data_IF_910527543343
#
_entry.id   IF_910527543343
#
_cell.length_a   1.000
_cell.length_b   1.000
_cell.length_c   1.000
_cell.angle_alpha   90.00
_cell.angle_beta   90.00
_cell.angle_gamma   90.00
#
_symmetry.space_group_name_H-M   'P 1'
#
loop_
_entity.id
_entity.type
_entity.pdbx_description
1 polymer ?
#
# COMPACT_ATOMS: atom_id res chain seq x y z
N UNK A 1 -1.69 4.28 -27.83
CA UNK A 1 -1.86 4.04 -26.27
C UNK A 1 -0.28 4.26 -25.60
N UNK A 2 -0.18 4.82 -24.33
CA UNK A 2 1.36 4.77 -24.28
C UNK A 2 1.23 3.90 -22.73
N UNK A 3 2.31 2.64 -22.78
CA UNK A 3 2.59 2.11 -21.24
C UNK A 3 2.80 2.49 -20.13
N UNK A 4 1.94 2.67 -18.89
CA UNK A 4 2.32 2.82 -17.91
C UNK A 4 4.05 2.43 -18.00
N UNK A 5 4.78 3.66 -16.66
CA UNK A 5 6.21 3.38 -16.61
C UNK A 5 6.56 2.35 -15.29
N UNK A 6 7.16 1.19 -16.19
CA UNK A 6 7.88 0.71 -15.11
C UNK A 6 8.49 1.71 -13.77
N UNK A 7 9.40 0.81 -12.38
CA UNK A 7 9.94 1.39 -11.67
C UNK A 7 10.96 2.65 -11.92
N UNK A 8 12.09 2.15 -13.10
CA UNK A 8 13.24 2.91 -13.63
C UNK A 8 12.46 4.22 -13.94
N UNK A 9 11.43 3.93 -14.77
CA UNK A 9 10.64 5.10 -15.72
C UNK A 9 9.51 6.27 -14.94
N UNK A 10 9.57 5.29 -13.44
CA UNK A 10 9.00 6.45 -12.62
C UNK A 10 10.17 7.38 -11.97
N UNK A 11 11.14 6.64 -11.52
CA UNK A 11 12.27 7.06 -11.04
C UNK A 11 12.87 8.18 -12.15
N UNK A 12 12.95 7.72 -13.38
CA UNK A 12 13.21 8.93 -14.41
C UNK A 12 12.08 10.52 -14.29
N UNK A 13 10.79 9.81 -13.98
CA UNK A 13 9.89 10.73 -14.05
C UNK A 13 10.00 11.60 -13.01
N UNK A 14 10.43 11.07 -11.65
CA UNK A 14 10.59 11.80 -10.45
C UNK A 14 11.68 12.68 -10.87
N UNK A 15 12.89 12.21 -11.02
CA UNK A 15 14.01 12.84 -11.00
C UNK A 15 13.94 14.22 -12.04
N UNK A 16 13.31 13.67 -13.59
CA UNK A 16 12.72 15.19 -14.25
C UNK A 16 12.06 15.89 -13.59
N UNK A 17 10.80 15.70 -12.99
CA UNK A 17 9.57 16.94 -11.96
C UNK A 17 10.26 17.44 -10.97
N UNK A 18 11.76 16.74 -10.04
CA UNK A 18 12.75 17.44 -8.91
C UNK A 18 13.07 18.36 -9.46
N UNK A 19 13.05 18.45 -10.76
CA UNK A 19 14.61 19.38 -11.00
C UNK A 19 14.09 20.97 -10.19
N UNK A 20 13.40 21.53 -9.83
CA UNK A 20 12.37 22.55 -9.91
C UNK A 20 11.65 22.55 -8.59
N UNK A 21 12.10 21.64 -7.51
CA UNK A 21 12.04 21.41 -6.63
C UNK A 21 13.57 21.18 -5.43
N UNK A 22 13.77 22.30 -4.21
CA UNK A 22 14.60 22.17 -3.41
C UNK A 22 14.26 20.87 -2.63
N UNK A 23 14.79 19.65 -3.00
CA UNK A 23 14.99 18.25 -2.11
C UNK A 23 16.08 18.25 -1.01
N UNK A 24 15.82 18.05 0.63
CA UNK A 24 16.54 17.74 0.96
C UNK A 24 17.71 16.28 0.90
N UNK A 25 18.64 16.37 1.58
CA UNK A 25 19.81 15.28 0.89
C UNK A 25 19.41 13.71 1.54
N UNK A 26 18.36 13.60 1.97
CA UNK A 26 17.89 12.14 2.60
C UNK A 26 16.86 11.58 1.61
N UNK A 27 16.55 12.93 0.35
CA UNK A 27 15.20 12.21 -0.46
C UNK A 27 15.82 10.93 -1.41
N UNK A 28 15.34 10.06 -1.26
CA UNK A 28 15.63 8.79 -2.24
C UNK A 28 14.65 7.90 -3.19
N UNK A 29 14.74 9.17 -4.09
CA UNK A 29 13.67 8.64 -5.40
C UNK A 29 13.16 7.46 -5.69
N UNK A 30 14.38 6.68 -5.65
CA UNK A 30 14.00 5.07 -5.80
C UNK A 30 13.29 4.28 -5.35
N UNK A 31 13.04 4.73 -4.03
CA UNK A 31 12.46 4.64 -2.56
C UNK A 31 10.87 5.23 -3.10
N UNK A 32 10.58 6.21 -3.77
CA UNK A 32 9.15 6.50 -3.96
C UNK A 32 9.16 6.09 -5.46
N UNK A 33 9.59 5.50 -6.32
CA UNK A 33 8.80 5.02 -7.38
C UNK A 33 8.83 3.29 -7.23
N UNK A 34 9.40 2.70 -5.96
CA UNK A 34 9.04 1.87 -5.30
C UNK A 34 7.50 1.61 -4.55
N UNK A 35 7.35 2.65 -4.12
CA UNK A 35 6.32 3.19 -3.37
C UNK A 35 4.84 3.56 -4.38
N UNK A 36 5.67 3.52 -5.68
CA UNK A 36 3.94 4.54 -6.55
C UNK A 36 3.93 3.02 -7.40
N UNK A 37 3.70 2.09 -7.76
CA UNK A 37 3.58 0.94 -8.57
C UNK A 37 1.93 1.38 -9.18
N UNK A 38 2.16 1.36 -10.65
CA UNK A 38 0.83 2.07 -11.46
C UNK A 38 0.70 3.56 -11.82
N UNK A 39 1.11 4.03 -10.92
CA UNK A 39 1.41 5.93 -10.76
C UNK A 39 1.67 6.10 -12.45
N UNK A 40 1.32 6.92 -13.16
CA UNK A 40 1.48 7.34 -14.54
C UNK A 40 2.40 8.69 -14.22
N UNK A 41 2.91 9.62 -15.31
CA UNK A 41 3.82 11.07 -14.96
C UNK A 41 2.82 12.13 -14.23
N UNK A 42 1.91 12.27 -14.58
CA UNK A 42 1.01 13.15 -13.80
C UNK A 42 0.57 13.20 -12.80
N UNK A 43 0.37 11.70 -11.85
CA UNK A 43 0.52 11.04 -10.41
C UNK A 43 2.03 11.71 -10.15
N UNK A 44 2.97 11.57 -10.81
CA UNK A 44 4.27 10.91 -10.18
C UNK A 44 4.33 13.05 -9.92
N UNK A 45 4.51 13.58 -10.68
CA UNK A 45 4.62 15.30 -10.99
C UNK A 45 3.63 15.54 -10.09
N UNK A 46 2.19 15.04 -9.60
CA UNK A 46 1.42 15.58 -8.26
C UNK A 46 1.83 15.32 -7.04
N UNK A 47 2.48 14.40 -6.48
CA UNK A 47 2.59 13.54 -6.00
C UNK A 47 4.05 14.36 -5.12
N UNK A 48 5.01 14.92 -5.93
CA UNK A 48 6.25 15.66 -5.96
C UNK A 48 5.68 17.35 -5.75
N UNK A 49 4.76 17.70 -6.02
CA UNK A 49 4.08 18.55 -5.72
C UNK A 49 3.50 19.33 -4.48
N UNK A 50 2.30 18.31 -4.27
CA UNK A 50 2.02 17.81 -2.72
C UNK A 50 3.05 17.98 -1.82
N UNK A 51 4.31 16.76 -2.04
CA UNK A 51 5.18 17.17 -0.87
C UNK A 51 5.60 19.18 -0.60
N UNK A 52 6.05 19.37 -2.09
CA UNK A 52 6.62 20.88 -2.18
C UNK A 52 5.28 21.29 -1.11
N UNK A 53 4.27 21.48 -1.33
CA UNK A 53 3.27 22.19 -0.54
C UNK A 53 2.73 21.47 1.24
N UNK A 54 3.71 20.51 1.02
CA UNK A 54 3.42 20.04 2.66
C UNK A 54 4.56 20.79 3.74
N UNK A 55 5.82 20.52 2.84
CA UNK A 55 7.25 21.29 3.26
C UNK A 55 7.03 22.71 3.77
N UNK A 56 6.15 23.09 2.31
CA UNK A 56 6.27 24.69 2.50
C UNK A 56 5.05 25.16 3.64
N UNK A 57 3.82 24.23 4.09
CA UNK A 57 3.26 24.44 5.48
C UNK A 57 3.47 24.58 6.33
N UNK A 58 4.78 23.96 6.85
CA UNK A 58 5.72 23.37 7.69
C UNK A 58 6.96 24.42 8.03
N UNK A 59 7.13 25.33 6.91
CA UNK A 59 7.87 26.96 6.93
C UNK A 59 9.18 26.09 6.37
N UNK A 60 9.25 25.09 5.75
CA UNK A 60 10.55 24.76 5.83
C UNK A 60 11.14 24.69 4.08
N UNK A 61 12.35 24.67 4.47
CA UNK A 61 13.08 25.24 3.28
C UNK A 61 13.56 24.07 1.85
N UNK A 62 13.51 23.29 2.56
CA UNK A 62 13.72 22.28 1.34
C UNK A 62 12.40 20.92 1.78
N UNK A 63 12.20 20.10 0.81
CA UNK A 63 11.10 19.01 0.87
C UNK A 63 12.18 17.83 1.64
N UNK A 64 11.94 17.34 2.43
CA UNK A 64 12.21 15.96 3.28
C UNK A 64 11.37 14.76 2.69
N UNK A 65 11.98 13.37 2.81
CA UNK A 65 11.14 12.30 2.85
C UNK A 65 10.11 12.13 3.19
N UNK A 66 9.71 12.51 4.43
CA UNK A 66 8.75 12.63 5.26
C UNK A 66 7.94 13.41 4.39
N UNK A 67 8.06 14.48 3.86
CA UNK A 67 6.67 15.36 3.23
C UNK A 67 6.41 14.80 2.13
N UNK A 68 6.99 13.22 1.08
CA UNK A 68 7.36 13.33 -0.10
C UNK A 68 6.45 11.70 0.60
N UNK A 69 6.63 11.33 1.47
CA UNK A 69 6.22 9.90 1.90
C UNK A 69 4.34 10.45 2.56
N UNK A 70 4.55 11.84 3.37
CA UNK A 70 2.92 12.21 3.85
C UNK A 70 1.82 12.56 1.73
N UNK A 71 2.77 12.56 1.13
CA UNK A 71 1.91 13.05 -0.10
C UNK A 71 1.61 11.91 -0.79
N UNK A 72 2.35 10.77 -0.56
CA UNK A 72 2.01 9.23 -1.30
C UNK A 72 0.99 8.73 -0.74
N UNK A 73 0.90 8.99 0.94
CA UNK A 73 -0.34 8.74 1.59
C UNK A 73 -1.44 9.82 1.36
N UNK A 74 -1.32 10.78 0.71
CA UNK A 74 -3.11 11.56 0.55
C UNK A 74 -3.00 11.07 -0.82
N UNK A 75 -1.91 10.79 -1.91
CA UNK A 75 -2.81 10.62 -3.35
C UNK A 75 -3.57 9.12 -3.33
N UNK A 76 -2.59 7.99 -2.21
CA UNK A 76 -3.43 7.15 -2.52
C UNK A 76 -4.33 6.84 -1.49
N UNK A 77 -4.38 6.81 -0.05
CA UNK A 77 -5.49 6.88 0.70
C UNK A 77 -6.50 8.28 0.84
N UNK A 78 -6.11 9.52 0.11
CA UNK A 78 -6.81 10.51 0.58
C UNK A 78 -6.45 11.29 2.16
N UNK A 79 -7.39 12.56 1.84
CA UNK A 79 -7.02 13.24 3.12
C UNK A 79 -6.63 12.75 4.38
N UNK A 80 -6.21 12.87 5.30
CA UNK A 80 -6.03 12.54 6.44
C UNK A 80 -6.93 13.35 7.09
N UNK A 81 -8.17 11.93 8.31
CA UNK A 81 -9.02 12.78 8.76
C UNK A 81 -8.91 12.92 10.16
N UNK A 82 -8.28 13.99 10.71
CA UNK A 82 -8.19 14.59 11.85
C UNK A 82 -9.00 14.71 13.01
N UNK A 83 -10.51 15.20 11.96
CA UNK A 83 -11.76 15.21 12.86
C UNK A 83 -12.81 13.95 12.92
N UNK A 84 -12.03 13.05 12.74
CA UNK A 84 -12.97 12.05 12.86
C UNK A 84 -12.76 11.12 14.00
N UNK A 85 -13.72 11.11 14.83
CA UNK A 85 -13.60 10.42 16.26
C UNK A 85 -13.77 8.81 15.69
N UNK A 86 -12.58 8.09 16.04
CA UNK A 86 -12.78 6.95 16.15
C UNK A 86 -12.86 6.53 17.37
N UNK A 87 -13.67 5.73 17.69
CA UNK A 87 -13.69 5.60 19.38
C UNK A 87 -12.48 4.28 20.05
N UNK A 88 -12.42 4.42 20.82
CA UNK A 88 -11.13 3.39 21.28
C UNK A 88 -11.25 1.90 20.66
N UNK A 89 -12.91 1.24 20.79
CA UNK A 89 -12.76 0.29 20.59
C UNK A 89 -12.57 -0.15 18.94
N UNK A 90 -13.13 0.51 17.67
CA UNK A 90 -12.56 0.98 16.59
C UNK A 90 -11.24 0.63 16.13
N UNK A 91 -10.50 1.90 17.02
CA UNK A 91 -9.20 2.04 16.82
C UNK A 91 -8.41 0.89 17.03
N UNK A 92 -9.17 -0.24 18.41
CA UNK A 92 -8.09 -1.26 18.35
C UNK A 92 -8.79 -2.49 17.93
N UNK A 93 -9.91 -2.18 17.12
CA UNK A 93 -10.17 -3.45 15.89
C UNK A 93 -9.03 -3.52 15.37
N UNK A 94 -8.82 -1.86 14.47
CA UNK A 94 -8.25 -1.07 13.50
C UNK A 94 -6.48 -1.67 13.65
N UNK A 95 -5.95 -1.60 14.75
CA UNK A 95 -5.29 -2.02 15.35
C UNK A 95 -4.56 -3.18 15.21
N UNK A 96 -5.34 -4.62 15.90
CA UNK A 96 -4.94 -5.63 15.87
C UNK A 96 -5.52 -6.26 14.39
N UNK A 97 -6.03 -5.49 13.33
CA UNK A 97 -6.17 -5.97 12.46
C UNK A 97 -5.11 -5.59 11.33
N UNK A 98 -4.52 -4.16 11.26
CA UNK A 98 -3.11 -4.01 10.68
C UNK A 98 -2.42 -4.94 11.23
N UNK A 99 -2.17 -4.84 12.30
CA UNK A 99 -0.97 -6.13 12.71
C UNK A 99 -1.04 -7.56 12.15
N UNK A 100 -2.94 -7.71 12.39
CA UNK A 100 -2.59 -9.30 11.30
C UNK A 100 -1.81 -9.29 10.11
N UNK A 101 -2.66 -8.48 9.49
CA UNK A 101 -1.78 -8.61 7.96
C UNK A 101 0.07 -8.33 8.13
N UNK A 102 0.11 -7.19 9.28
CA UNK A 102 1.90 -7.25 9.53
C UNK A 102 2.85 -8.34 9.46
N UNK A 103 2.06 -9.19 10.38
CA UNK A 103 2.45 -10.74 11.17
C UNK A 103 2.42 -11.51 10.06
N UNK A 104 1.40 -12.00 9.29
CA UNK A 104 1.41 -12.90 8.59
C UNK A 104 2.43 -12.35 7.14
N UNK A 105 2.67 -11.06 6.96
CA UNK A 105 3.54 -10.84 5.95
C UNK A 105 4.71 -10.94 5.53
N UNK A 106 5.28 -10.90 7.51
CA UNK A 106 6.81 -11.31 7.97
C UNK A 106 6.98 -12.47 8.10
N UNK A 107 5.56 -13.60 7.66
CA UNK A 107 5.91 -14.84 8.61
C UNK A 107 6.13 -15.66 6.94
N UNK A 108 5.34 -15.21 6.10
CA UNK A 108 5.40 -15.97 5.08
C UNK A 108 6.24 -16.02 4.02
N UNK A 109 6.84 -17.03 3.00
CA UNK A 109 8.11 -16.89 2.44
C UNK A 109 8.29 -15.97 1.00
N UNK A 110 7.11 -15.23 0.72
CA UNK A 110 6.68 -15.12 -0.96
C UNK A 110 6.40 -13.50 -0.77
N UNK A 111 6.02 -13.06 0.56
CA UNK A 111 5.26 -11.76 0.52
C UNK A 111 6.12 -10.87 0.46
N UNK A 112 5.95 -9.40 0.05
CA UNK A 112 6.95 -8.36 -0.06
C UNK A 112 6.72 -7.98 1.27
N UNK A 113 7.94 -7.37 1.71
CA UNK A 113 8.06 -6.35 3.25
C UNK A 113 7.38 -5.94 3.83
N UNK A 114 7.15 -5.65 4.99
CA UNK A 114 6.39 -4.59 5.28
C UNK A 114 6.85 -3.48 5.40
N UNK A 115 6.58 -2.37 5.11
CA UNK A 115 7.46 -1.52 4.87
C UNK A 115 6.79 -0.43 5.76
N UNK A 116 5.33 -0.15 5.98
CA UNK A 116 4.78 0.83 7.01
C UNK A 116 3.41 0.29 7.11
N UNK A 117 2.90 0.59 8.63
CA UNK A 117 1.94 -0.04 9.20
C UNK A 117 0.92 1.18 9.44
N UNK A 118 0.06 2.02 9.61
CA UNK A 118 -1.00 2.99 9.38
C UNK A 118 -2.07 2.38 10.56
N UNK A 119 -2.36 3.07 11.77
CA UNK A 119 -4.09 2.90 12.17
C UNK A 119 -4.73 4.38 11.43
N UNK A 120 -4.13 5.10 11.43
CA UNK A 120 -4.58 6.54 10.61
C UNK A 120 -5.57 6.71 9.98
N UNK A 121 -6.77 7.04 10.38
CA UNK A 121 -8.08 6.94 9.07
C UNK A 121 -7.85 8.20 7.95
N UNK A 122 -7.68 7.63 6.57
CA UNK A 122 -7.68 8.66 4.98
C UNK A 122 -8.69 8.25 4.73
N UNK A 123 -9.19 9.10 3.63
CA UNK A 123 -9.65 8.88 2.53
C UNK A 123 -11.71 8.35 3.27
N UNK A 124 -12.08 8.05 2.30
CA UNK A 124 -13.25 7.55 2.15
C UNK A 124 -13.56 5.73 2.37
N UNK A 125 -13.06 5.08 3.43
CA UNK A 125 -13.20 4.09 3.60
C UNK A 125 -11.95 3.30 4.40
N UNK A 126 -10.87 3.70 3.90
CA UNK A 126 -9.86 3.22 4.66
C UNK A 126 -9.51 3.72 6.79
N UNK A 127 -9.49 2.98 7.25
CA UNK A 127 -9.96 2.87 8.64
C UNK A 127 -8.14 2.89 9.23
N UNK A 128 -7.48 2.09 8.32
CA UNK A 128 -5.71 1.84 8.64
C UNK A 128 -5.30 1.19 7.23
N UNK A 129 -4.14 1.07 7.31
CA UNK A 129 -3.41 0.10 6.13
C UNK A 129 -2.65 -0.57 6.72
N UNK A 130 -1.82 -1.64 6.21
CA UNK A 130 -0.43 -1.80 5.98
C UNK A 130 0.21 -2.31 4.72
N UNK A 131 1.14 -1.43 4.53
CA UNK A 131 2.12 -1.19 3.28
C UNK A 131 3.04 -2.25 2.86
N UNK A 132 3.25 -2.83 1.95
CA UNK A 132 4.13 -3.82 1.28
C UNK A 132 5.09 -3.03 0.25
N UNK A 133 6.16 -3.47 0.46
CA UNK A 133 7.49 -2.63 -0.66
C UNK A 133 7.43 -3.94 -1.41
N UNK A 134 6.86 -4.22 -2.55
CA UNK A 134 8.17 -4.90 -3.39
C UNK A 134 9.27 -4.32 -3.83
N UNK A 135 10.15 -5.68 -3.45
CA UNK A 135 11.90 -5.29 -4.43
C UNK A 135 12.14 -5.50 -5.56
N UNK A 136 11.36 -6.11 -6.50
CA UNK A 136 11.16 -6.34 -7.80
C UNK A 136 9.93 -5.94 -8.65
N UNK A 137 9.65 -5.69 -9.81
CA UNK A 137 8.21 -5.48 -10.31
C UNK A 137 8.07 -7.09 -11.17
N UNK A 138 7.03 -7.51 -10.29
CA UNK A 138 7.21 -8.82 -10.86
C UNK A 138 6.25 -8.95 -12.17
N UNK A 139 6.12 -9.53 -13.31
CA UNK A 139 5.06 -9.64 -13.89
C UNK A 139 4.66 -11.08 -14.41
N UNK A 140 4.88 -12.43 -13.52
CA UNK A 140 4.75 -13.41 -13.38
C UNK A 140 4.77 -13.95 -12.07
N UNK A 141 3.67 -14.33 -11.36
CA UNK A 141 3.55 -15.39 -10.14
C UNK A 141 3.09 -16.48 -10.51
N UNK A 142 4.37 -17.36 -9.16
CA UNK A 142 3.57 -18.73 -8.85
C UNK A 142 2.62 -18.95 -8.04
N UNK A 143 1.76 -20.24 -8.36
CA UNK A 143 0.70 -20.52 -6.97
C UNK A 143 1.19 -20.75 -5.70
N UNK A 144 2.51 -20.55 -5.05
CA UNK A 144 2.53 -20.61 -3.95
C UNK A 144 2.87 -18.96 -3.27
N UNK A 145 3.19 -18.27 -4.19
CA UNK A 145 2.96 -16.43 -4.13
C UNK A 145 1.64 -16.01 -4.15
N UNK A 146 0.98 -16.61 -4.63
CA UNK A 146 -0.67 -16.08 -4.93
C UNK A 146 -1.17 -16.30 -3.25
N UNK A 147 -0.88 -17.64 -3.24
CA UNK A 147 -1.43 -18.19 -1.71
C UNK A 147 -0.97 -17.28 -0.60
N UNK A 148 0.32 -16.98 -0.36
CA UNK A 148 0.78 -15.71 0.44
C UNK A 148 0.17 -15.06 0.41
N UNK A 149 0.14 -14.19 -0.38
CA UNK A 149 -0.45 -12.92 -0.79
C UNK A 149 -2.22 -13.10 -0.33
N UNK A 150 -2.69 -14.40 -0.47
CA UNK A 150 -4.16 -14.69 0.23
C UNK A 150 -4.34 -14.60 1.73
N UNK A 151 -3.34 -15.51 2.15
CA UNK A 151 -2.57 -15.54 3.71
C UNK A 151 -2.78 -13.93 4.34
N UNK A 152 -1.86 -13.35 3.61
CA UNK A 152 -1.69 -11.90 4.49
C UNK A 152 -3.04 -11.41 4.27
N UNK A 153 -3.58 -11.08 3.06
CA UNK A 153 -5.16 -10.33 3.36
C UNK A 153 -5.93 -10.86 3.78
N UNK A 154 -5.89 -12.32 4.66
CA UNK A 154 -6.50 -13.17 5.41
C UNK A 154 -6.50 -12.83 6.69
N UNK A 155 -4.96 -12.00 7.17
CA UNK A 155 -4.52 -12.00 8.11
C UNK A 155 -5.36 -10.94 9.78
N UNK A 156 -5.77 -10.22 8.45
CA UNK A 156 -6.82 -8.90 9.72
C UNK A 156 -7.57 -9.04 9.70
N UNK A 157 -8.08 -10.50 8.95
CA UNK A 157 -9.42 -10.90 9.70
C UNK A 157 -9.56 -12.21 10.71
N UNK A 158 -8.09 -13.30 10.61
CA UNK A 158 -8.21 -13.99 11.23
C UNK A 158 -7.50 -13.18 12.68
N UNK A 159 -7.09 -11.89 12.83
CA UNK A 159 -6.99 -11.42 13.47
C UNK A 159 -7.73 -10.92 14.74
N UNK A 160 -8.72 -10.58 14.12
CA UNK A 160 -10.20 -9.70 14.94
C UNK A 160 -10.41 -11.35 15.10
N UNK A 161 -11.00 -12.25 14.69
CA UNK A 161 -11.73 -13.47 14.89
C UNK A 161 -10.80 -14.16 16.45
N UNK A 162 -9.46 -14.02 16.61
CA UNK A 162 -8.64 -14.63 17.45
C UNK A 162 -8.55 -13.83 18.58
N UNK A 163 -8.63 -12.45 18.59
CA UNK A 163 -8.62 -11.46 19.91
C UNK A 163 -10.07 -10.97 20.39
N UNK A 164 -10.99 -10.96 19.52
CA UNK A 164 -12.26 -10.66 20.04
C UNK A 164 -13.33 -11.17 19.50
N UNK A 165 -12.89 -12.19 19.05
CA UNK A 165 -13.86 -13.89 19.04
C UNK A 165 -15.39 -13.14 18.09
N UNK A 166 -15.16 -12.04 17.99
CA UNK A 166 -16.15 -11.21 16.88
C UNK A 166 -15.50 -10.41 15.80
N UNK A 167 -16.46 -10.08 14.95
CA UNK A 167 -15.80 -10.29 13.00
C UNK A 167 -16.30 -9.43 12.67
N UNK A 168 -15.68 -7.99 12.06
CA UNK A 168 -15.96 -7.29 11.70
C UNK A 168 -16.27 -6.66 10.35
N UNK A 169 -16.55 -5.71 9.24
CA UNK A 169 -16.82 -5.38 8.26
C UNK A 169 -15.53 -4.53 7.60
N UNK A 170 -14.41 -4.74 8.08
CA UNK A 170 -13.38 -4.06 7.66
C UNK A 170 -12.69 -4.87 6.98
N UNK A 171 -12.77 -6.27 6.71
CA UNK A 171 -12.40 -7.08 5.94
C UNK A 171 -12.39 -7.34 4.24
N UNK A 172 -13.56 -6.58 4.00
CA UNK A 172 -14.88 -6.48 3.25
C UNK A 172 -14.34 -6.44 1.81
N UNK A 173 -13.03 -5.84 1.50
CA UNK A 173 -12.44 -5.22 0.44
C UNK A 173 -11.01 -6.75 0.20
N UNK A 174 -10.38 -6.78 1.81
CA UNK A 174 -9.45 -7.94 1.81
C UNK A 174 -10.05 -9.27 0.77
N UNK A 175 -11.36 -9.45 1.74
CA UNK A 175 -12.33 -10.63 1.14
C UNK A 175 -12.86 -10.75 0.11
N UNK A 176 -12.98 -9.91 -0.90
CA UNK A 176 -13.24 -9.69 -2.01
C UNK A 176 -11.91 -9.47 -2.94
N UNK A 177 -10.67 -9.07 -2.60
CA UNK A 177 -9.43 -9.42 -3.58
C UNK A 177 -9.01 -10.66 -3.62
N UNK A 178 -9.19 -11.40 -2.09
CA UNK A 178 -8.92 -12.94 -2.24
C UNK A 178 -9.76 -13.88 -3.10
N UNK A 179 -11.48 -13.78 -2.60
CA UNK A 179 -11.85 -14.30 -3.87
C UNK A 179 -11.97 -14.07 -4.81
N UNK A 180 -11.43 -12.90 -5.38
CA UNK A 180 -11.25 -12.56 -7.04
C UNK A 180 -9.96 -13.53 -7.58
N UNK A 181 -8.50 -13.43 -6.27
CA UNK A 181 -7.37 -13.90 -6.59
C UNK A 181 -7.08 -15.60 -6.50
N UNK A 182 -8.58 -16.14 -5.75
CA UNK A 182 -8.66 -17.87 -5.69
C UNK A 182 -9.60 -18.08 -7.21
N UNK A 183 -10.31 -17.13 -7.76
CA UNK A 183 -11.38 -17.38 -9.12
C UNK A 183 -10.09 -17.64 -10.57
N UNK A 184 -9.58 -16.16 -10.78
CA UNK A 184 -8.11 -16.04 -11.44
C UNK A 184 -7.80 -17.54 -11.23
N UNK A 185 -6.88 -18.11 -9.73
CA UNK A 185 -6.20 -19.47 -9.94
C UNK A 185 -6.54 -20.51 -10.52
N UNK A 186 -8.09 -20.54 -10.26
CA UNK A 186 -9.05 -21.58 -10.25
C UNK A 186 -9.10 -21.58 -12.19
N UNK A 187 -9.69 -20.09 -12.66
CA UNK A 187 -10.27 -20.32 -14.28
C UNK A 187 -9.33 -19.61 -15.43
N UNK A 188 -8.47 -19.24 -14.96
CA UNK A 188 -7.84 -18.48 -15.37
C UNK A 188 -6.40 -19.01 -15.42
N UNK A 189 -5.85 -19.54 -14.20
CA UNK A 189 -4.57 -19.38 -14.66
C UNK A 189 -4.07 -21.39 -14.31
N UNK A 190 -5.36 -22.01 -14.45
CA UNK A 190 -5.35 -23.24 -14.23
C UNK A 190 -4.71 -24.44 -12.80
N UNK A 191 -4.71 -23.16 -12.04
CA UNK A 191 -3.99 -23.95 -10.82
C UNK A 191 -4.58 -24.85 -9.85
N UNK A 192 -6.17 -25.37 -10.30
CA UNK A 192 -6.51 -26.72 -9.67
C UNK A 192 -6.31 -27.59 -10.17
N UNK A 193 -6.25 -28.87 -9.47
CA UNK A 193 -6.08 -30.34 -9.83
C UNK A 193 -7.38 -31.03 -9.81
N UNK A 194 -8.15 -30.39 -9.25
CA UNK A 194 -9.48 -31.10 -9.38
C UNK A 194 -10.32 -30.94 -10.54
N UNK A 195 -10.03 -29.57 -11.28
CA UNK A 195 -10.53 -28.86 -12.77
C UNK A 195 -9.31 -29.36 -14.04
N UNK A 196 -8.51 -29.45 -13.47
CA UNK A 196 -6.99 -29.52 -14.31
C UNK A 196 -6.47 -27.71 -14.67
N UNK A 197 -5.57 -28.23 -16.24
CA UNK A 197 -5.32 -27.15 -16.38
C UNK A 197 -6.52 -26.43 -17.44
#
# INVERSE_FOLDING_TARGET
MVDRPDRQGREAILRVHAKDIRLAKDVDLEVLARRTPGFVGADLANLLNEGALLAARKDKTEVGMEDLDAAIDRVIAGLEKKNRLVNEKERRIVAFHEAGHAIVAERVEHADPVHKISIIPRGVGALGYTQQLPEDERYLLQKQELLDRMAVLLGGRVAEEIVFEEISTGASNDLERVAEMARNMVRQYGMSETLGP
#
